data_IF_008041516979
#
_entry.id   IF_008041516979
#
_cell.length_a   1.000
_cell.length_b   1.000
_cell.length_c   1.000
_cell.angle_alpha   90.00
_cell.angle_beta   90.00
_cell.angle_gamma   90.00
#
_symmetry.space_group_name_H-M   'P 1'
#
loop_
_entity.id
_entity.type
_entity.pdbx_description
1 polymer ?
#
# COMPACT_ATOMS: atom_id res chain seq x y z
N UNK A 1 -14.89 -23.84 -16.97
CA UNK A 1 -15.17 -22.20 -17.77
C UNK A 1 -14.46 -22.24 -18.83
N UNK A 2 -14.62 -21.88 -19.59
CA UNK A 2 -13.93 -21.51 -21.00
C UNK A 2 -13.53 -19.73 -20.98
N UNK A 3 -12.12 -19.52 -20.61
CA UNK A 3 -12.12 -18.10 -20.67
C UNK A 3 -11.64 -18.28 -22.26
N UNK A 4 -11.61 -16.75 -22.84
CA UNK A 4 -11.46 -16.88 -24.37
C UNK A 4 -10.33 -16.29 -24.84
N UNK A 5 -8.92 -15.81 -25.59
CA UNK A 5 -8.26 -14.95 -25.65
C UNK A 5 -8.94 -14.02 -27.11
N UNK A 6 -8.50 -12.84 -26.48
CA UNK A 6 -9.38 -11.54 -27.36
C UNK A 6 -7.80 -10.74 -27.30
N UNK A 7 -7.90 -9.91 -28.28
CA UNK A 7 -6.64 -8.43 -28.45
C UNK A 7 -7.18 -7.78 -28.13
N UNK A 8 -6.83 -6.82 -27.84
CA UNK A 8 -6.79 -5.55 -27.02
C UNK A 8 -8.18 -4.71 -28.11
N UNK A 9 -7.56 -5.07 -29.34
CA UNK A 9 -8.51 -4.56 -30.01
C UNK A 9 -10.10 -4.76 -30.85
N UNK A 10 -10.16 -5.89 -29.98
CA UNK A 10 -11.43 -6.58 -30.51
C UNK A 10 -12.38 -6.45 -28.89
N UNK A 11 -11.81 -5.83 -28.14
CA UNK A 11 -12.44 -5.07 -26.20
C UNK A 11 -13.52 -3.90 -26.45
N UNK A 12 -14.81 -4.19 -26.07
CA UNK A 12 -16.04 -3.41 -26.13
C UNK A 12 -16.31 -3.40 -24.90
N UNK A 13 -16.82 -2.30 -24.20
CA UNK A 13 -17.19 -1.43 -23.06
C UNK A 13 -18.83 -3.11 -22.82
N UNK A 14 -18.74 -3.66 -21.51
CA UNK A 14 -19.24 -4.93 -21.57
C UNK A 14 -18.92 -5.97 -21.44
N UNK A 15 -17.68 -6.35 -21.94
CA UNK A 15 -16.71 -7.32 -21.68
C UNK A 15 -15.92 -7.70 -20.16
N UNK A 16 -16.55 -9.14 -19.98
CA UNK A 16 -15.91 -9.26 -18.57
C UNK A 16 -14.51 -9.91 -18.58
N UNK A 17 -13.23 -8.96 -18.30
CA UNK A 17 -12.36 -9.32 -18.69
C UNK A 17 -11.28 -9.49 -17.28
N UNK A 18 -9.96 -10.12 -17.59
CA UNK A 18 -8.88 -10.58 -16.76
C UNK A 18 -7.45 -9.90 -17.18
N UNK A 19 -7.15 -9.41 -16.25
CA UNK A 19 -5.92 -8.55 -16.23
C UNK A 19 -4.77 -9.24 -15.99
N UNK A 20 -3.67 -9.81 -17.33
CA UNK A 20 -2.97 -10.88 -16.92
C UNK A 20 -1.85 -10.22 -15.77
N UNK A 21 -2.04 -9.00 -15.45
CA UNK A 21 -0.85 -7.96 -14.74
C UNK A 21 -1.24 -7.64 -13.35
N UNK A 22 -0.35 -7.90 -12.58
CA UNK A 22 -0.87 -7.80 -10.84
C UNK A 22 -1.84 -6.60 -10.57
N UNK A 23 -2.20 -5.90 -9.69
CA UNK A 23 -2.90 -4.80 -9.54
C UNK A 23 -2.45 -3.49 -9.71
N UNK A 24 -1.34 -3.53 -9.34
CA UNK A 24 0.22 -2.43 -9.60
C UNK A 24 0.50 -2.23 -10.45
N UNK A 25 0.05 -2.40 -11.71
CA UNK A 25 0.44 -2.03 -12.93
C UNK A 25 -0.83 -1.79 -13.75
N UNK A 26 -1.89 -1.22 -12.88
CA UNK A 26 -3.63 -0.23 -13.25
C UNK A 26 -4.10 -0.33 -12.85
N UNK A 27 -4.74 1.01 -12.80
CA UNK A 27 -5.31 2.16 -11.60
C UNK A 27 -6.64 1.25 -11.73
N UNK A 28 -7.06 0.16 -11.34
CA UNK A 28 -8.31 -0.67 -11.20
C UNK A 28 -8.37 -1.50 -9.81
N UNK A 29 -9.26 -1.47 -8.53
CA UNK A 29 -8.83 -2.01 -7.71
C UNK A 29 -9.23 -3.61 -8.29
N UNK A 30 -9.56 -4.13 -8.59
CA UNK A 30 -9.42 -6.01 -9.44
C UNK A 30 -9.07 -6.32 -10.70
N UNK A 31 -8.09 -7.35 -10.38
CA UNK A 31 -7.84 -8.26 -11.73
C UNK A 31 -8.71 -8.64 -12.72
N UNK A 32 -9.99 -8.69 -12.30
CA UNK A 32 -11.35 -9.11 -13.11
C UNK A 32 -12.27 -8.36 -12.52
N UNK A 33 -12.53 -7.45 -13.81
CA UNK A 33 -13.99 -6.58 -13.92
C UNK A 33 -14.70 -6.53 -15.06
N UNK A 34 -15.99 -6.29 -14.97
CA UNK A 34 -16.66 -5.31 -16.09
C UNK A 34 -16.00 -4.34 -16.34
N UNK A 35 -15.55 -4.49 -17.66
CA UNK A 35 -15.47 -2.74 -18.55
C UNK A 35 -16.81 -1.96 -18.56
N UNK A 36 -17.09 -0.86 -17.74
CA UNK A 36 -18.04 0.05 -18.08
C UNK A 36 -18.38 1.21 -18.40
N UNK A 37 -17.58 1.55 -19.08
CA UNK A 37 -17.12 2.78 -19.88
C UNK A 37 -16.18 2.88 -20.57
N UNK A 38 -16.18 3.94 -21.57
CA UNK A 38 -15.03 4.17 -22.36
C UNK A 38 -13.61 4.52 -21.90
N UNK A 39 -13.47 5.23 -20.68
CA UNK A 39 -12.37 5.79 -20.31
C UNK A 39 -11.26 4.25 -19.39
N UNK A 40 -12.40 3.38 -18.99
CA UNK A 40 -11.84 2.13 -18.51
C UNK A 40 -11.16 1.33 -19.68
N UNK A 41 -11.93 1.18 -21.23
CA UNK A 41 -11.42 0.74 -21.91
C UNK A 41 -10.17 1.51 -22.77
N UNK A 42 -9.58 3.13 -22.68
CA UNK A 42 -8.94 3.71 -23.08
C UNK A 42 -7.72 3.50 -21.76
N UNK A 43 -7.91 3.08 -20.32
CA UNK A 43 -6.89 2.67 -19.72
C UNK A 43 -6.37 1.64 -20.28
N UNK A 44 -7.21 0.74 -20.47
CA UNK A 44 -6.28 -1.02 -20.81
C UNK A 44 -5.85 -0.93 -22.13
N UNK A 45 -6.34 0.11 -22.98
CA UNK A 45 -5.20 0.00 -24.16
C UNK A 45 -3.96 1.05 -24.05
N UNK A 46 -3.99 1.95 -23.11
CA UNK A 46 -2.64 2.13 -23.11
C UNK A 46 -1.52 1.34 -22.24
N UNK A 47 -2.01 0.57 -21.63
CA UNK A 47 -1.27 -1.24 -21.49
C UNK A 47 -0.88 -1.78 -22.47
N UNK A 48 0.26 -1.78 -22.18
CA UNK A 48 1.33 -3.03 -23.19
C UNK A 48 1.06 -4.21 -23.09
N UNK A 49 -0.44 -4.43 -23.48
CA UNK A 49 -0.75 -5.88 -23.18
C UNK A 49 -1.40 -6.33 -24.81
N UNK A 50 -0.47 -7.39 -25.39
CA UNK A 50 -0.99 -7.90 -26.70
C UNK A 50 -2.54 -8.69 -26.80
N UNK A 51 -2.61 -9.84 -25.74
CA UNK A 51 -3.65 -9.87 -25.12
C UNK A 51 -4.46 -10.53 -24.02
N UNK A 52 -5.60 -10.80 -23.72
CA UNK A 52 -6.75 -10.64 -22.30
C UNK A 52 -7.42 -11.78 -22.63
N UNK A 53 -7.85 -12.26 -21.50
CA UNK A 53 -8.63 -13.46 -21.69
C UNK A 53 -9.82 -12.51 -21.12
N UNK A 54 -11.10 -12.99 -21.80
CA UNK A 54 -12.14 -12.68 -21.89
C UNK A 54 -13.03 -13.86 -20.98
N UNK A 55 -14.13 -13.67 -20.25
CA UNK A 55 -14.92 -14.47 -19.73
C UNK A 55 -16.67 -14.01 -20.44
N UNK A 56 -16.66 -15.15 -21.64
CA UNK A 56 -17.51 -14.85 -22.50
C UNK A 56 -19.36 -14.99 -21.38
N UNK A 57 -19.54 -15.86 -20.36
CA UNK A 57 -20.57 -16.21 -19.88
C UNK A 57 -20.68 -14.99 -18.69
N UNK A 58 -19.91 -14.14 -18.36
CA UNK A 58 -19.97 -12.76 -17.65
C UNK A 58 -19.99 -11.67 -18.24
N UNK A 59 -19.72 -11.45 -19.83
CA UNK A 59 -19.76 -10.54 -20.92
C UNK A 59 -20.96 -10.29 -21.54
N UNK A 60 -21.71 -8.85 -21.71
CA UNK A 60 -22.69 -8.81 -22.34
C UNK A 60 -22.63 -8.71 -23.73
N UNK A 61 -21.67 -9.31 -24.76
CA UNK A 61 -21.66 -8.92 -26.27
C UNK A 61 -20.70 -10.29 -26.22
N UNK A 62 -20.97 -10.78 -27.52
CA UNK A 62 -20.00 -11.85 -28.10
C UNK A 62 -18.44 -11.23 -28.67
N UNK A 63 -17.44 -11.79 -28.49
CA UNK A 63 -16.28 -11.38 -29.31
C UNK A 63 -16.30 -11.78 -30.39
N UNK A 64 -16.25 -10.99 -31.18
CA UNK A 64 -16.29 -10.68 -32.76
C UNK A 64 -14.75 -10.87 -33.46
N UNK A 65 -14.37 -11.89 -34.40
CA UNK A 65 -13.78 -12.47 -34.96
C UNK A 65 -12.86 -11.13 -35.85
N UNK A 66 -11.93 -11.29 -35.97
CA UNK A 66 -10.75 -10.17 -36.39
C UNK A 66 -11.38 -10.29 -38.44
N UNK A 67 -11.64 -8.79 -38.26
CA UNK A 67 -11.90 -8.24 -39.68
C UNK A 67 -10.95 -8.25 -40.17
N UNK A 68 -11.03 -9.47 -41.52
CA UNK A 68 -9.39 -9.56 -42.56
C UNK A 68 -9.85 -8.35 -43.83
N UNK A 69 -9.05 -7.08 -43.58
CA UNK A 69 -8.78 -5.79 -44.75
C UNK A 69 -8.89 -4.39 -44.03
N UNK A 70 -8.56 -3.71 -44.26
CA UNK A 70 -7.85 -3.73 -45.68
C UNK A 70 -7.19 -2.05 -45.18
N UNK A 71 -5.32 -2.41 -45.85
CA UNK A 71 -4.76 -1.03 -45.83
C UNK A 71 -3.72 -1.19 -47.21
N UNK A 72 -4.19 -1.49 -47.92
CA UNK A 72 -3.65 -0.71 -49.38
C UNK A 72 -3.33 0.79 -49.65
N UNK A 73 -2.20 1.29 -49.35
CA UNK A 73 -1.23 2.52 -49.51
C UNK A 73 -0.24 2.53 -50.06
N UNK A 74 -0.23 2.80 -51.39
CA UNK A 74 1.17 2.69 -52.01
C UNK A 74 1.86 3.66 -51.47
N UNK A 75 3.79 3.71 -52.21
CA UNK A 75 4.43 4.17 -51.71
C UNK A 75 4.61 5.61 -51.91
N UNK A 76 5.24 6.64 -50.33
CA UNK A 76 6.08 7.70 -50.81
C UNK A 76 7.75 7.49 -50.17
N UNK A 77 8.34 7.96 -51.45
CA UNK A 77 10.19 8.62 -51.73
C UNK A 77 10.77 8.51 -50.30
N UNK A 78 11.89 7.14 -51.12
CA UNK A 78 13.04 7.87 -50.58
C UNK A 78 13.36 8.67 -50.00
N UNK A 79 14.40 8.54 -48.76
CA UNK A 79 15.37 9.85 -48.02
C UNK A 79 16.09 8.80 -46.98
N UNK A 80 17.56 9.07 -48.07
CA UNK A 80 18.57 8.02 -47.28
C UNK A 80 19.27 8.63 -45.95
N UNK A 81 18.91 7.49 -44.99
CA UNK A 81 19.97 7.76 -43.68
C UNK A 81 21.00 6.47 -44.10
N UNK A 82 22.54 6.66 -43.52
CA UNK A 82 23.52 5.67 -44.00
C UNK A 82 23.26 5.06 -42.92
N UNK A 83 23.60 3.63 -43.18
CA UNK A 83 24.00 2.20 -42.19
C UNK A 83 25.54 2.18 -41.80
N UNK A 84 25.30 2.54 -40.10
CA UNK A 84 26.65 2.07 -39.61
C UNK A 84 25.51 1.69 -37.92
N UNK A 85 25.65 0.87 -37.67
CA UNK A 85 24.98 0.23 -35.99
C UNK A 85 25.14 -1.27 -35.68
N UNK A 86 25.63 -1.41 -34.60
CA UNK A 86 26.15 -3.24 -34.87
C UNK A 86 24.88 -4.04 -34.55
N UNK A 87 25.44 -5.21 -35.15
CA UNK A 87 24.22 -6.59 -35.54
C UNK A 87 23.67 -6.46 -33.96
N UNK A 88 22.06 -6.63 -34.35
CA UNK A 88 20.72 -7.53 -34.01
C UNK A 88 20.50 -8.12 -32.87
N UNK A 89 21.35 -8.91 -33.12
CA UNK A 89 21.12 -10.68 -32.92
C UNK A 89 21.40 -11.24 -31.65
N UNK A 90 22.16 -10.18 -31.35
CA UNK A 90 22.56 -10.82 -29.65
C UNK A 90 21.71 -10.41 -28.46
N UNK A 91 20.42 -9.46 -28.83
CA UNK A 91 19.41 -8.86 -27.55
C UNK A 91 18.27 -9.86 -27.79
N UNK A 92 17.86 -10.50 -28.45
CA UNK A 92 16.60 -11.36 -28.55
C UNK A 92 16.47 -12.63 -27.92
N UNK A 93 17.83 -13.22 -26.92
CA UNK A 93 17.73 -14.02 -25.64
C UNK A 93 17.58 -14.19 -24.52
N UNK A 94 17.11 -12.47 -24.21
CA UNK A 94 16.70 -12.14 -22.57
C UNK A 94 15.16 -12.17 -22.21
N UNK A 95 14.01 -12.06 -23.14
CA UNK A 95 12.46 -11.34 -22.94
C UNK A 95 11.50 -12.30 -23.59
N UNK A 96 11.66 -13.91 -23.24
CA UNK A 96 10.51 -14.44 -23.73
C UNK A 96 10.30 -15.71 -22.22
N UNK A 97 10.37 -15.39 -20.95
CA UNK A 97 10.02 -16.13 -19.84
C UNK A 97 8.66 -15.05 -19.43
N UNK A 98 7.35 -15.98 -19.77
CA UNK A 98 6.25 -15.46 -19.69
C UNK A 98 6.08 -16.13 -17.96
N UNK A 99 5.54 -14.55 -17.19
CA UNK A 99 5.84 -14.67 -15.59
C UNK A 99 4.86 -16.24 -15.62
N UNK A 100 5.39 -17.29 -14.42
CA UNK A 100 5.13 -18.26 -14.49
C UNK A 100 3.43 -18.53 -13.84
N UNK A 101 2.52 -19.37 -14.64
CA UNK A 101 1.51 -19.34 -14.01
C UNK A 101 0.86 -19.38 -12.97
N UNK A 102 -0.33 -18.56 -12.52
CA UNK A 102 -0.34 -18.71 -10.75
C UNK A 102 -0.73 -20.07 -10.57
N UNK A 103 -0.26 -20.43 -9.87
CA UNK A 103 -0.31 -21.95 -8.75
C UNK A 103 -1.07 -21.59 -7.47
N UNK A 104 -2.55 -21.81 -7.80
CA UNK A 104 -3.23 -22.22 -6.42
C UNK A 104 -2.93 -22.67 -5.26
N UNK A 105 -1.96 -23.91 -5.38
CA UNK A 105 -1.70 -24.76 -4.30
C UNK A 105 -0.76 -23.81 -4.09
N UNK A 106 -0.09 -23.31 -4.50
CA UNK A 106 1.89 -22.67 -4.23
C UNK A 106 1.01 -21.41 -3.12
N UNK A 107 0.20 -20.72 -3.79
CA UNK A 107 -0.71 -19.60 -3.08
C UNK A 107 -0.75 -19.70 -1.55
N UNK A 108 -2.20 -20.93 -2.02
CA UNK A 108 -2.51 -21.36 -0.26
C UNK A 108 -1.59 -21.98 0.49
N UNK A 109 -0.16 -22.61 -0.03
CA UNK A 109 0.41 -22.90 1.04
C UNK A 109 1.00 -22.09 1.42
N UNK A 110 1.56 -21.07 0.75
CA UNK A 110 2.05 -19.90 1.21
C UNK A 110 1.39 -18.94 1.85
N UNK A 111 0.41 -18.64 1.90
CA UNK A 111 -0.89 -18.26 2.92
C UNK A 111 -1.14 -18.99 4.48
N UNK A 112 -0.92 -20.12 4.21
CA UNK A 112 -0.75 -21.32 5.68
C UNK A 112 0.90 -20.95 6.51
N UNK A 113 1.41 -20.95 5.37
CA UNK A 113 3.18 -20.83 6.16
C UNK A 113 3.33 -19.22 6.65
N UNK A 114 2.79 -18.45 5.98
CA UNK A 114 2.27 -17.04 7.03
C UNK A 114 1.25 -17.01 7.25
N UNK A 115 -0.21 -17.27 7.85
CA UNK A 115 -0.57 -17.55 8.88
C UNK A 115 0.10 -18.12 10.24
N UNK A 116 0.76 -19.46 9.64
CA UNK A 116 1.56 -20.00 10.76
C UNK A 116 2.72 -19.18 11.95
N UNK A 117 3.89 -18.32 10.75
CA UNK A 117 4.62 -17.71 10.96
C UNK A 117 4.11 -16.25 12.10
N UNK A 118 3.22 -16.00 11.34
CA UNK A 118 2.24 -15.12 11.60
C UNK A 118 1.92 -15.10 13.06
N UNK A 119 1.17 -16.04 13.43
CA UNK A 119 0.89 -16.57 14.96
C UNK A 119 1.94 -17.08 16.06
N UNK A 120 2.88 -17.05 15.40
CA UNK A 120 4.00 -17.49 16.13
C UNK A 120 5.18 -15.73 16.76
N UNK A 121 4.78 -15.02 15.90
CA UNK A 121 5.34 -13.62 15.71
C UNK A 121 4.61 -12.83 16.63
N UNK A 122 3.13 -13.45 16.27
CA UNK A 122 1.99 -12.84 16.98
C UNK A 122 2.39 -12.95 18.64
N UNK A 123 2.29 -14.12 19.20
CA UNK A 123 1.86 -14.21 20.17
C UNK A 123 3.32 -13.74 21.49
N UNK A 124 4.64 -13.45 20.68
CA UNK A 124 5.85 -12.63 21.14
C UNK A 124 5.32 -11.39 21.32
N UNK A 125 4.82 -11.22 20.40
CA UNK A 125 4.34 -9.26 20.43
C UNK A 125 3.17 -8.94 21.33
N UNK A 126 2.10 -10.06 21.28
CA UNK A 126 1.37 -10.14 22.41
C UNK A 126 1.42 -10.10 23.83
N UNK A 127 2.72 -11.23 23.94
CA UNK A 127 2.94 -11.23 25.04
C UNK A 127 3.59 -9.95 25.77
N UNK A 128 4.87 -9.67 24.86
CA UNK A 128 5.55 -8.11 24.77
C UNK A 128 4.46 -7.15 25.45
N UNK A 129 3.34 -6.92 24.50
CA UNK A 129 2.28 -6.14 24.62
C UNK A 129 1.35 -6.09 26.53
N UNK A 130 1.72 -7.44 26.76
CA UNK A 130 1.13 -7.31 28.09
C UNK A 130 1.75 -7.04 29.00
N UNK A 131 3.08 -6.80 28.84
CA UNK A 131 4.19 -6.52 29.77
C UNK A 131 4.09 -4.93 29.97
N UNK A 132 3.62 -4.28 28.82
CA UNK A 132 3.52 -2.72 28.96
C UNK A 132 3.02 -1.90 29.73
N UNK A 133 1.41 -2.91 30.41
CA UNK A 133 0.36 -2.33 31.02
C UNK A 133 0.79 -2.50 32.71
N UNK A 134 1.86 -2.12 33.07
CA UNK A 134 2.56 -2.77 34.14
C UNK A 134 3.52 -1.01 34.37
N UNK A 135 4.15 -0.60 33.19
CA UNK A 135 5.00 0.76 33.86
C UNK A 135 5.31 1.58 32.44
N UNK A 136 4.12 2.64 32.36
CA UNK A 136 4.50 3.46 31.20
C UNK A 136 5.77 3.98 30.79
N UNK A 137 6.25 4.95 31.69
CA UNK A 137 7.51 4.78 31.03
C UNK A 137 8.67 4.38 30.81
N UNK A 138 8.59 2.98 31.02
CA UNK A 138 9.74 1.89 30.54
C UNK A 138 9.31 1.62 29.34
N UNK A 139 7.30 1.85 29.38
CA UNK A 139 6.92 0.85 28.30
C UNK A 139 6.94 1.96 26.48
N UNK A 140 7.41 3.15 26.56
CA UNK A 140 7.91 3.47 24.78
C UNK A 140 9.14 2.68 24.71
N UNK A 141 10.12 2.70 25.28
CA UNK A 141 11.58 2.16 24.81
C UNK A 141 11.04 0.77 25.12
N UNK A 142 10.39 0.09 25.29
CA UNK A 142 10.30 -1.38 24.96
C UNK A 142 9.05 -1.56 24.29
N UNK A 143 8.28 -0.35 23.69
CA UNK A 143 7.78 -0.80 22.21
C UNK A 143 8.53 -0.42 21.23
N UNK A 144 9.17 0.72 21.03
CA UNK A 144 10.19 0.83 20.73
C UNK A 144 11.21 -0.14 19.82
N UNK A 145 11.27 -1.24 21.24
CA UNK A 145 12.29 -2.05 21.09
C UNK A 145 11.77 -3.20 20.71
N UNK A 146 10.31 -3.80 20.21
CA UNK A 146 9.40 -4.75 20.43
C UNK A 146 9.19 -4.26 18.55
N UNK A 147 9.15 -2.90 18.12
CA UNK A 147 9.07 -2.71 16.74
C UNK A 147 10.44 -2.44 16.03
N UNK A 148 11.33 -2.35 16.45
CA UNK A 148 13.00 -3.18 15.90
C UNK A 148 12.94 -4.71 15.69
N UNK A 149 12.47 -5.44 16.64
CA UNK A 149 12.37 -6.57 16.76
C UNK A 149 11.74 -7.39 15.81
N UNK A 150 10.53 -6.54 15.58
CA UNK A 150 9.54 -7.25 14.77
C UNK A 150 10.04 -6.65 12.79
N UNK A 151 10.66 -5.50 12.93
CA UNK A 151 11.08 -4.95 11.78
C UNK A 151 12.31 -6.21 10.91
N UNK A 152 13.15 -6.35 12.01
CA UNK A 152 13.95 -7.24 11.85
C UNK A 152 13.59 -8.45 11.27
N UNK A 153 12.58 -9.20 12.20
CA UNK A 153 11.82 -10.29 11.79
C UNK A 153 11.24 -10.68 10.14
N UNK A 154 10.34 -9.43 10.19
CA UNK A 154 9.90 -9.01 8.90
C UNK A 154 11.10 -8.94 7.28
N UNK A 155 12.55 -8.29 8.08
CA UNK A 155 13.11 -8.11 7.12
C UNK A 155 13.84 -9.31 6.53
N UNK A 156 14.10 -10.25 7.67
CA UNK A 156 14.71 -12.03 7.01
C UNK A 156 13.59 -12.58 6.77
N UNK A 157 12.37 -12.68 6.47
CA UNK A 157 11.07 -13.39 6.32
C UNK A 157 10.79 -13.55 4.58
N UNK A 158 10.88 -14.42 4.25
CA UNK A 158 10.66 -14.69 2.78
C UNK A 158 9.41 -15.20 2.32
N UNK A 159 8.44 -15.05 1.27
CA UNK A 159 7.30 -15.24 1.63
C UNK A 159 6.37 -14.34 1.82
N UNK A 160 4.88 -14.91 1.34
CA UNK A 160 4.38 -13.97 1.73
C UNK A 160 3.67 -13.97 3.09
N UNK A 161 3.32 -13.27 3.88
CA UNK A 161 2.79 -12.62 5.22
C UNK A 161 1.39 -12.41 5.32
N UNK A 162 0.67 -12.68 6.51
CA UNK A 162 -0.55 -12.67 6.66
C UNK A 162 -0.66 -11.36 8.05
N UNK A 163 -1.82 -10.68 7.90
CA UNK A 163 -2.09 -9.29 8.57
C UNK A 163 -3.36 -10.40 9.49
N UNK A 164 -3.08 -9.93 10.83
CA UNK A 164 -4.89 -9.84 11.71
C UNK A 164 -3.98 -8.96 12.35
N UNK A 165 -5.00 -7.77 12.32
CA UNK A 165 -5.16 -6.60 13.42
C UNK A 165 -5.58 -6.95 14.44
N UNK A 166 -4.18 -6.45 15.38
CA UNK A 166 -4.80 -6.66 17.19
C UNK A 166 -5.75 -6.23 17.39
N UNK A 167 -6.61 -6.76 17.93
CA UNK A 167 -7.70 -6.53 19.13
C UNK A 167 -7.73 -6.96 20.14
N UNK A 168 -6.88 -5.70 21.07
CA UNK A 168 -7.07 -6.79 22.83
C UNK A 168 -8.17 -5.80 23.21
N UNK A 169 -8.76 -6.80 24.07
CA UNK A 169 -9.82 -5.92 25.03
C UNK A 169 -9.62 -5.31 26.22
N UNK A 170 -8.23 -5.31 26.59
CA UNK A 170 -7.44 -4.94 27.81
C UNK A 170 -6.13 -4.28 27.48
N UNK A 171 -5.94 -3.92 25.87
CA UNK A 171 -5.04 -3.17 26.05
C UNK A 171 -5.76 -1.61 25.85
N UNK A 172 -4.58 -0.46 26.25
CA UNK A 172 -5.02 1.02 25.86
C UNK A 172 -5.58 1.30 24.61
N UNK A 173 -6.50 1.69 24.04
CA UNK A 173 -6.69 1.74 22.40
C UNK A 173 -5.93 3.12 21.59
N UNK A 174 -5.16 3.77 22.27
CA UNK A 174 -4.44 4.40 21.52
C UNK A 174 -3.24 3.54 21.28
N UNK A 175 -2.61 2.90 22.11
CA UNK A 175 -1.64 2.01 22.22
C UNK A 175 -2.17 1.03 21.26
N UNK A 176 -2.92 0.32 20.85
CA UNK A 176 -3.41 -0.35 20.08
C UNK A 176 -3.16 0.42 18.30
N UNK A 177 -3.83 1.45 18.45
CA UNK A 177 -3.93 1.95 17.14
C UNK A 177 -2.85 2.14 16.34
N UNK A 178 -1.82 2.36 17.38
CA UNK A 178 -0.24 3.12 16.73
C UNK A 178 0.39 1.74 16.77
N UNK A 179 0.21 0.43 17.20
CA UNK A 179 0.53 -0.94 17.06
C UNK A 179 0.08 -0.97 15.84
N UNK A 180 -1.29 -1.18 15.71
CA UNK A 180 -1.57 -1.75 14.14
C UNK A 180 -1.03 -0.78 13.19
N UNK A 181 -0.96 0.80 13.37
CA UNK A 181 -0.64 1.57 12.20
C UNK A 181 1.10 1.21 11.96
N UNK A 182 1.67 0.99 12.80
CA UNK A 182 3.02 0.23 13.00
C UNK A 182 3.62 -0.77 12.11
N UNK A 183 2.82 -1.82 12.02
CA UNK A 183 2.61 -3.03 11.58
C UNK A 183 2.37 -3.07 10.14
N UNK A 184 1.19 -2.55 10.08
CA UNK A 184 0.79 -2.50 8.58
C UNK A 184 1.76 -1.64 8.05
N UNK A 185 2.30 -0.51 8.46
CA UNK A 185 3.06 0.48 7.51
C UNK A 185 4.20 -0.32 7.37
N UNK A 186 5.20 -1.52 8.76
CA UNK A 186 6.29 -2.01 8.31
C UNK A 186 5.95 -2.89 7.13
N UNK A 187 4.66 -3.88 6.97
CA UNK A 187 4.60 -4.40 5.60
C UNK A 187 4.44 -4.06 4.35
N UNK A 188 3.65 -2.55 4.33
CA UNK A 188 3.42 -1.89 3.35
C UNK A 188 4.84 -1.43 2.72
N UNK A 189 5.67 -1.45 3.70
CA UNK A 189 7.39 -0.92 3.31
C UNK A 189 8.29 -2.01 2.99
N UNK A 190 7.91 -2.95 3.48
CA UNK A 190 8.69 -4.54 3.11
C UNK A 190 8.22 -5.03 1.45
N UNK A 191 6.86 -4.54 1.25
CA UNK A 191 6.12 -4.72 -0.15
C UNK A 191 6.58 -3.66 -1.05
N UNK A 192 7.08 -2.70 -0.63
CA UNK A 192 7.83 -1.65 -1.65
C UNK A 192 9.41 -1.88 -1.56
N UNK A 193 10.01 -3.12 -0.66
CA UNK A 193 11.39 -3.36 -1.26
C UNK A 193 12.34 -1.89 -0.49
N UNK A 194 12.02 -1.67 0.60
CA UNK A 194 12.43 -1.23 1.44
C UNK A 194 13.32 -1.75 2.30
N UNK A 195 14.61 -1.11 2.66
CA UNK A 195 15.71 -2.00 3.45
C UNK A 195 15.26 -2.11 5.30
N UNK A 196 15.83 -2.90 5.58
CA UNK A 196 15.92 -3.41 6.98
C UNK A 196 15.90 -1.79 8.25
N UNK A 197 16.74 -0.93 7.41
CA UNK A 197 16.69 0.41 8.33
C UNK A 197 15.23 1.01 8.62
N UNK A 198 15.10 0.76 7.16
CA UNK A 198 13.72 2.10 6.55
C UNK A 198 12.73 1.52 7.32
N UNK A 199 12.67 0.10 7.13
CA UNK A 199 11.09 -0.72 8.03
C UNK A 199 11.49 -0.49 9.06
N UNK A 200 12.52 -0.52 10.18
CA UNK A 200 12.78 -0.04 11.13
C UNK A 200 11.77 1.40 11.86
N UNK A 201 12.74 2.21 10.68
CA UNK A 201 12.62 3.66 10.59
C UNK A 201 10.42 3.95 10.38
N UNK A 202 9.83 2.85 9.51
CA UNK A 202 8.46 3.14 9.00
C UNK A 202 7.52 2.50 10.29
N UNK A 203 8.28 1.59 11.30
CA UNK A 203 7.79 1.21 11.81
C UNK A 203 7.62 2.19 13.72
N UNK A 204 8.76 2.71 13.42
CA UNK A 204 9.18 3.56 14.87
C UNK A 204 8.11 4.70 14.38
N UNK A 205 8.06 5.20 13.42
CA UNK A 205 7.04 6.25 12.77
C UNK A 205 5.64 6.40 12.91
N UNK A 206 5.59 4.98 12.39
CA UNK A 206 3.68 4.63 12.85
C UNK A 206 3.44 4.47 14.10
N UNK A 207 4.37 4.11 14.99
CA UNK A 207 3.91 3.77 16.30
C UNK A 207 4.29 4.99 17.47
N UNK A 208 4.52 6.00 16.81
CA UNK A 208 4.35 7.21 17.80
C UNK A 208 4.28 8.64 17.01
N UNK A 209 3.20 8.30 15.58
CA UNK A 209 2.57 9.66 14.74
C UNK A 209 1.55 10.41 15.86
N UNK A 210 1.05 9.17 16.70
CA UNK A 210 -0.33 9.86 17.85
C UNK A 210 0.45 10.32 19.00
N UNK A 211 2.07 10.20 19.21
CA UNK A 211 1.85 10.78 20.36
C UNK A 211 1.93 12.25 20.80
N UNK A 212 1.34 13.12 20.31
CA UNK A 212 1.03 14.15 20.25
C UNK A 212 -1.02 14.31 21.06
N UNK A 213 -0.89 13.16 21.17
CA UNK A 213 -2.44 13.15 21.67
C UNK A 213 -2.74 13.27 23.29
N UNK A 214 -1.43 12.65 23.83
CA UNK A 214 -0.92 12.91 25.03
C UNK A 214 -1.24 14.34 25.44
N UNK A 215 -1.07 15.01 24.86
CA UNK A 215 -1.37 16.50 25.50
C UNK A 215 -3.18 16.76 24.90
N UNK A 216 -4.15 16.17 24.74
CA UNK A 216 -5.36 16.39 24.25
C UNK A 216 -6.11 16.27 25.51
N UNK A 217 -7.00 17.02 25.82
CA UNK A 217 -7.89 16.02 27.44
C UNK A 217 -8.65 14.68 26.98
N UNK A 218 -8.78 13.78 27.71
CA UNK A 218 -9.36 12.71 27.67
C UNK A 218 -11.14 12.65 27.05
N UNK A 219 -11.21 14.13 27.44
CA UNK A 219 -12.85 14.29 27.33
C UNK A 219 -12.93 14.90 25.79
N UNK A 220 -11.90 14.92 25.43
CA UNK A 220 -12.50 15.44 23.48
C UNK A 220 -12.26 14.14 22.96
N UNK A 221 -11.15 13.24 23.17
CA UNK A 221 -10.22 12.05 22.39
C UNK A 221 -11.74 10.69 22.60
N UNK A 222 -12.10 10.46 23.87
CA UNK A 222 -12.96 9.71 24.13
C UNK A 222 -14.29 10.57 24.45
N UNK A 223 -14.67 11.55 23.74
CA UNK A 223 -16.30 11.74 23.43
C UNK A 223 -17.39 10.65 22.57
N UNK A 224 -18.20 10.76 23.16
CA UNK A 224 -19.07 10.02 22.22
C UNK A 224 -20.31 10.63 21.50
N UNK A 225 -19.57 11.16 20.12
CA UNK A 225 -20.17 12.28 19.56
C UNK A 225 -19.66 12.92 18.96
N UNK A 226 -20.16 13.79 17.84
CA UNK A 226 -19.49 15.23 17.35
C UNK A 226 -18.80 16.01 18.13
N UNK A 227 -17.25 16.38 17.76
CA UNK A 227 -16.71 17.24 18.22
C UNK A 227 -17.35 18.60 17.86
N UNK A 228 -17.35 19.55 18.60
CA UNK A 228 -17.74 20.82 18.49
C UNK A 228 -16.39 21.45 17.67
N UNK A 229 -16.43 22.57 16.84
CA UNK A 229 -15.35 23.06 15.72
C UNK A 229 -14.15 23.23 16.56
N UNK A 230 -14.65 23.70 18.31
CA UNK A 230 -13.11 24.08 19.23
C UNK A 230 -12.59 22.76 19.41
N UNK A 231 -13.49 21.90 19.76
CA UNK A 231 -12.93 20.77 19.93
C UNK A 231 -11.79 20.10 19.27
N UNK A 232 -12.40 20.21 17.55
CA UNK A 232 -12.21 19.84 16.93
C UNK A 232 -10.35 20.35 16.29
N UNK A 233 -11.09 21.99 16.62
CA UNK A 233 -9.63 22.51 16.34
C UNK A 233 -8.45 22.06 17.30
N UNK A 234 -8.88 21.60 18.56
CA UNK A 234 -7.87 21.17 19.47
C UNK A 234 -7.31 19.75 18.99
N UNK A 235 -8.22 18.98 18.93
CA UNK A 235 -7.47 17.93 18.25
C UNK A 235 -6.75 17.88 17.22
N UNK A 236 -7.06 18.43 16.59
CA UNK A 236 -5.95 18.95 15.09
C UNK A 236 -4.40 19.32 15.33
N UNK A 237 -4.27 19.73 16.66
CA UNK A 237 -3.46 20.33 17.08
C UNK A 237 -2.36 19.48 17.82
N UNK A 238 -2.56 18.04 17.98
CA UNK A 238 -1.91 17.03 18.20
C UNK A 238 -0.71 16.77 17.12
N UNK A 239 -0.59 16.57 15.90
CA UNK A 239 0.67 16.93 15.20
C UNK A 239 1.74 17.68 16.01
N UNK A 240 1.25 18.98 15.64
CA UNK A 240 2.21 20.04 16.54
C UNK A 240 2.89 19.40 17.68
N UNK A 241 1.59 19.25 18.79
CA UNK A 241 2.60 18.70 19.70
C UNK A 241 2.89 17.57 19.96
N UNK A 242 3.10 16.55 19.16
CA UNK A 242 3.70 15.68 18.83
C UNK A 242 5.22 15.96 18.40
N UNK A 243 5.39 16.35 17.66
CA UNK A 243 6.86 17.10 16.94
C UNK A 243 7.62 17.75 17.95
N UNK A 244 6.83 19.30 18.95
CA UNK A 244 7.30 19.46 20.41
C UNK A 244 8.00 18.97 21.09
N UNK A 245 6.72 17.46 21.05
CA UNK A 245 7.43 16.75 22.29
C UNK A 245 8.39 15.66 21.97
N UNK A 246 8.64 15.40 20.75
CA UNK A 246 10.09 14.26 20.26
C UNK A 246 11.06 15.27 20.00
N UNK A 247 10.98 16.88 19.55
CA UNK A 247 12.47 17.35 19.59
C UNK A 247 12.93 17.15 20.83
N UNK A 248 11.69 18.12 22.10
CA UNK A 248 12.14 18.41 23.14
C UNK A 248 12.90 17.22 24.01
N UNK A 249 12.24 15.96 23.50
CA UNK A 249 13.20 14.51 24.32
C UNK A 249 14.21 14.61 23.37
N UNK A 250 14.54 15.33 22.49
CA UNK A 250 15.58 14.55 21.31
C UNK A 250 15.65 13.50 20.73
N UNK A 251 14.56 13.02 20.53
CA UNK A 251 14.59 11.41 20.53
C UNK A 251 14.01 11.55 18.92
N UNK A 252 14.81 9.91 18.72
CA UNK A 252 14.83 9.31 17.15
C UNK A 252 15.28 10.63 15.94
N UNK A 253 15.14 10.02 14.89
CA UNK A 253 15.85 11.25 13.31
C UNK A 253 14.72 11.90 12.97
N UNK A 254 15.35 13.09 12.70
CA UNK A 254 14.34 14.32 12.43
C UNK A 254 13.27 14.13 11.41
N UNK A 255 13.41 12.86 10.45
CA UNK A 255 12.59 12.66 9.75
C UNK A 255 11.45 11.68 10.27
N UNK A 256 11.65 10.66 10.93
CA UNK A 256 10.76 10.24 11.85
C UNK A 256 9.84 11.18 12.82
N UNK A 257 10.37 12.08 13.50
CA UNK A 257 9.87 13.17 13.95
C UNK A 257 8.72 14.14 13.00
N UNK A 258 9.02 14.21 11.61
CA UNK A 258 8.77 14.87 10.81
C UNK A 258 7.06 13.51 10.75
N UNK A 259 7.40 13.14 11.13
CA UNK A 259 5.98 12.29 10.69
C UNK A 259 4.92 12.40 11.30
N UNK A 260 4.77 12.47 12.82
CA UNK A 260 4.10 12.78 13.73
C UNK A 260 3.72 14.21 13.35
N UNK A 261 4.52 14.92 13.01
CA UNK A 261 3.66 16.42 12.48
C UNK A 261 2.64 16.60 11.13
N UNK A 262 3.21 15.68 10.15
CA UNK A 262 2.78 15.75 8.67
C UNK A 262 1.88 14.15 8.17
N UNK A 263 1.53 13.54 8.92
CA UNK A 263 0.87 12.43 8.57
C UNK A 263 -0.75 12.70 8.48
N UNK A 264 -1.37 13.58 8.96
CA UNK A 264 -2.42 14.03 8.40
C UNK A 264 -2.50 15.01 7.06
N UNK A 265 -1.64 15.34 6.64
CA UNK A 265 -1.28 16.12 5.45
C UNK A 265 -1.67 15.08 3.98
N UNK A 266 -2.78 16.21 3.08
CA UNK A 266 -3.03 15.07 1.55
C UNK A 266 -2.52 15.85 0.52
N UNK A 267 -2.73 14.93 -0.01
CA UNK A 267 -1.64 14.81 -1.61
C UNK A 267 -2.66 16.65 -2.26
N UNK A 268 -3.48 16.61 -2.03
CA UNK A 268 -4.54 18.27 -2.36
C UNK A 268 -4.07 19.08 -1.74
N UNK A 269 -4.00 18.99 -0.18
CA UNK A 269 -3.43 20.01 0.23
C UNK A 269 -4.99 20.46 1.45
N UNK A 270 -6.00 19.66 1.27
CA UNK A 270 -6.80 19.03 2.03
C UNK A 270 -6.44 19.23 3.63
N UNK A 271 -5.34 18.34 4.53
CA UNK A 271 -4.77 18.17 4.94
C UNK A 271 -4.26 19.26 6.15
N UNK A 272 -4.24 18.38 7.29
CA UNK A 272 -3.02 19.88 8.26
C UNK A 272 -2.23 18.95 8.74
N UNK A 273 -1.51 20.00 9.80
CA UNK A 273 -1.46 21.23 9.88
C UNK A 273 -1.34 22.27 9.51
N UNK A 274 -0.52 21.99 8.15
CA UNK A 274 0.47 23.03 7.20
C UNK A 274 -0.75 23.15 5.98
N UNK A 275 -1.40 22.29 5.36
CA UNK A 275 -1.81 22.49 4.10
C UNK A 275 -1.08 22.30 2.91
N UNK A 276 -0.40 21.16 2.96
CA UNK A 276 1.11 22.20 1.65
C UNK A 276 0.65 20.38 0.83
N UNK A 277 1.32 20.56 0.00
CA UNK A 277 0.68 19.67 -1.16
C UNK A 277 2.18 18.56 -1.75
N UNK A 278 1.11 17.53 -2.24
CA UNK A 278 2.06 16.42 -2.85
C UNK A 278 3.31 16.18 -2.88
N UNK A 279 4.25 16.88 -3.22
CA UNK A 279 5.48 16.42 -3.26
C UNK A 279 6.46 17.20 -2.22
N UNK A 280 5.45 18.50 -1.24
CA UNK A 280 6.41 18.77 0.19
C UNK A 280 5.85 17.52 1.14
N UNK A 281 4.98 16.73 1.10
CA UNK A 281 4.97 15.64 1.97
C UNK A 281 6.21 14.41 2.06
N UNK A 282 6.53 14.66 2.88
CA UNK A 282 7.72 13.39 2.76
C UNK A 282 7.03 12.09 2.95
N UNK A 283 8.05 10.70 1.90
CA UNK A 283 6.94 9.68 1.28
C UNK A 283 6.66 8.43 2.89
N UNK A 284 7.65 8.81 3.87
CA UNK A 284 7.23 8.34 4.78
C UNK A 284 5.66 9.07 5.60
N UNK A 285 5.82 10.18 5.68
CA UNK A 285 4.45 10.22 6.09
C UNK A 285 3.37 10.49 5.34
N UNK A 286 3.44 10.70 3.85
CA UNK A 286 2.28 9.41 3.18
C UNK A 286 1.95 8.42 3.35
N UNK A 287 2.86 7.31 3.85
CA UNK A 287 2.70 5.98 3.90
C UNK A 287 2.19 5.75 5.36
N UNK A 288 2.49 6.81 6.32
CA UNK A 288 2.14 6.28 7.49
C UNK A 288 0.30 6.75 7.69
N UNK A 289 0.48 8.19 6.66
CA UNK A 289 -1.16 8.80 6.85
C UNK A 289 -1.99 8.16 6.12
N UNK A 290 -1.47 7.25 5.13
CA UNK A 290 -2.68 6.17 4.57
C UNK A 290 -3.07 5.57 5.22
N UNK A 291 -1.61 4.41 6.14
CA UNK A 291 -2.08 3.45 6.82
C UNK A 291 -2.77 3.85 8.05
N UNK A 292 -2.91 5.04 8.83
CA UNK A 292 -3.32 5.51 9.73
C UNK A 292 -5.10 5.49 9.61
N UNK A 293 -5.03 6.27 8.08
CA UNK A 293 -6.96 6.27 7.89
C UNK A 293 -6.78 4.93 7.05
N UNK A 294 -6.39 4.45 7.01
CA UNK A 294 -6.78 2.97 6.93
C UNK A 294 -7.01 2.03 8.09
N UNK A 295 -6.57 2.23 9.00
CA UNK A 295 -7.08 1.85 10.55
C UNK A 295 -8.19 2.23 11.16
N UNK A 296 -7.93 3.55 11.20
CA UNK A 296 -9.30 4.56 11.59
C UNK A 296 -10.65 4.27 10.93
N UNK A 297 -10.52 2.96 9.64
CA UNK A 297 -11.55 3.39 8.72
C UNK A 297 -12.05 1.81 9.75
N UNK A 298 -11.75 0.75 10.04
CA UNK A 298 -11.24 -0.71 10.65
C UNK A 298 -11.97 -0.27 11.86
N UNK A 299 -11.98 0.70 12.79
CA UNK A 299 -12.49 1.49 14.09
C UNK A 299 -12.96 2.22 14.21
N UNK A 300 -13.66 2.91 13.31
CA UNK A 300 -14.53 3.95 13.20
C UNK A 300 -16.17 2.87 13.10
#
# INVERSE_FOLDING_TARGET
>A
MALIEASIEQLRVGHFIHLPTGWTNHPFMFNAFKIKDQQQLDIIRHLDLNLMMVDPDKSDLPIEPPTRGDRRSEPLLRGDVPDAGPDLEEQEELVTSAPPPFDEKVFRRSMRAADKAFGQSMSELRDALGSLNLKPDEGLANTAQIVRNAAFQLSQHEGPLGLHLIRNPHTDILLQHSLNVAFIAMLMARELGMNPIELEETGLAGLIHDIGELKIPSQIIQKRGELSKAEQNFLNMHPQYGLDMLTQLNAFEPKIRQVAHLHHERLDGSGYPLGIKGGEIPPLARLIGLVDFYDELLHS
#
